data_IF_340215579987
#
_entry.id   IF_340215579987
#
_cell.length_a   1.000
_cell.length_b   1.000
_cell.length_c   1.000
_cell.angle_alpha   90.00
_cell.angle_beta   90.00
_cell.angle_gamma   90.00
#
_symmetry.space_group_name_H-M   'P 1'
#
loop_
_entity.id
_entity.type
_entity.pdbx_description
1 polymer ?
#
# COMPACT_ATOMS: atom_id res chain seq x y z
N UNK A 1 -3.69 27.63 42.48
CA UNK A 1 -4.73 26.26 42.21
C UNK A 1 -4.86 25.70 43.55
N UNK A 2 -4.11 25.76 44.75
CA UNK A 2 -5.04 25.21 46.17
C UNK A 2 -5.78 25.54 46.99
N UNK A 3 -6.07 27.05 46.75
CA UNK A 3 -7.18 27.85 47.25
C UNK A 3 -8.87 27.75 46.92
N UNK A 4 -8.87 27.73 45.63
CA UNK A 4 -10.22 27.16 44.78
C UNK A 4 -11.34 26.60 45.33
N UNK A 5 -12.50 27.09 46.14
CA UNK A 5 -13.26 26.66 46.67
C UNK A 5 -13.96 25.50 45.77
N UNK A 6 -14.07 25.52 44.83
CA UNK A 6 -15.13 25.08 43.85
C UNK A 6 -14.59 24.57 42.59
N UNK A 7 -13.57 23.08 42.88
CA UNK A 7 -12.37 22.97 41.67
C UNK A 7 -13.32 21.48 41.07
N UNK A 8 -13.19 21.59 40.20
CA UNK A 8 -13.80 20.41 39.01
C UNK A 8 -13.01 19.19 39.51
N UNK A 9 -14.12 18.16 39.53
CA UNK A 9 -13.35 17.23 40.04
C UNK A 9 -12.14 16.46 39.71
N UNK A 10 -11.52 16.92 37.90
CA UNK A 10 -10.20 16.29 37.33
C UNK A 10 -9.25 17.15 38.03
N UNK A 11 -9.34 18.59 38.40
CA UNK A 11 -8.69 19.18 38.88
C UNK A 11 -7.95 18.76 40.32
N UNK A 12 -9.02 18.71 41.08
CA UNK A 12 -8.82 17.81 42.00
C UNK A 12 -8.10 16.29 42.42
N UNK A 13 -8.39 15.76 41.08
CA UNK A 13 -7.20 14.86 41.23
C UNK A 13 -5.95 14.99 41.07
N UNK A 14 -5.78 15.94 40.13
CA UNK A 14 -4.27 16.27 39.75
C UNK A 14 -3.86 17.33 41.18
N UNK A 15 -4.34 17.80 41.94
CA UNK A 15 -4.16 18.36 43.07
C UNK A 15 -3.69 17.63 44.18
N UNK A 16 -4.52 16.10 44.28
CA UNK A 16 -4.13 15.05 45.00
C UNK A 16 -2.72 14.19 44.73
N UNK A 17 -2.22 14.41 43.66
CA UNK A 17 -1.29 13.65 42.53
C UNK A 17 -0.19 14.69 43.09
N UNK A 18 -0.43 16.04 42.52
CA UNK A 18 0.79 16.79 42.99
C UNK A 18 1.04 17.47 44.07
N UNK A 19 0.31 16.93 45.38
CA UNK A 19 0.53 16.95 46.75
C UNK A 19 1.53 15.77 47.29
N UNK A 20 1.59 14.82 46.74
CA UNK A 20 3.05 13.40 46.69
C UNK A 20 4.53 14.34 46.33
N UNK A 21 4.38 15.41 45.97
CA UNK A 21 5.83 16.30 45.75
C UNK A 21 5.81 17.34 46.36
N UNK A 22 7.21 17.84 46.89
CA UNK A 22 7.36 19.12 47.40
C UNK A 22 7.77 20.02 45.92
N UNK A 23 6.88 20.66 46.05
CA UNK A 23 6.46 21.65 44.13
C UNK A 23 6.41 23.13 45.16
N UNK A 24 7.78 23.85 44.10
CA UNK A 24 7.62 25.51 44.40
C UNK A 24 6.80 26.41 43.48
N UNK A 25 5.87 27.29 43.33
CA UNK A 25 5.37 27.42 42.38
C UNK A 25 5.51 29.25 42.04
N UNK A 26 6.68 29.04 41.23
CA UNK A 26 7.29 30.54 40.44
C UNK A 26 6.36 30.87 39.34
N UNK A 27 5.45 31.82 39.72
CA UNK A 27 5.01 32.69 38.37
C UNK A 27 6.04 33.43 37.46
N UNK A 28 6.18 33.30 36.01
CA UNK A 28 7.20 33.76 34.83
C UNK A 28 6.21 34.45 34.29
N UNK A 29 6.14 35.70 33.70
CA UNK A 29 5.51 36.71 33.14
C UNK A 29 6.05 36.22 31.09
N UNK A 30 5.03 35.48 30.57
CA UNK A 30 5.25 35.57 29.50
C UNK A 30 6.24 36.27 28.58
N UNK A 31 6.59 37.59 28.50
CA UNK A 31 7.54 37.99 28.12
C UNK A 31 8.75 37.14 28.20
N UNK A 32 8.97 36.98 29.29
CA UNK A 32 10.47 36.57 29.75
C UNK A 32 10.78 34.91 29.97
N UNK A 33 9.33 34.54 29.32
CA UNK A 33 9.80 32.75 29.24
C UNK A 33 9.61 32.37 27.68
N UNK A 34 10.90 32.77 27.32
CA UNK A 34 11.66 32.72 25.92
C UNK A 34 11.91 30.98 25.54
N UNK A 35 11.90 31.00 26.53
CA UNK A 35 12.97 28.99 26.54
C UNK A 35 11.91 28.17 25.94
N UNK A 36 10.27 28.55 26.94
CA UNK A 36 9.00 27.02 25.78
C UNK A 36 9.34 27.40 24.63
N UNK A 37 9.90 28.04 23.55
CA UNK A 37 9.92 28.18 22.31
C UNK A 37 10.93 27.95 21.73
N UNK A 38 11.95 27.57 22.47
CA UNK A 38 13.45 27.10 21.58
C UNK A 38 13.22 25.65 21.75
N UNK A 39 12.71 25.10 23.18
CA UNK A 39 12.50 23.78 23.09
C UNK A 39 11.93 22.44 22.08
N UNK A 40 10.61 23.55 21.37
CA UNK A 40 9.45 22.88 20.13
C UNK A 40 10.23 22.80 18.71
N UNK A 41 11.74 23.76 19.09
CA UNK A 41 12.68 23.76 17.47
C UNK A 41 14.08 22.92 17.97
N UNK A 42 13.98 21.98 18.77
CA UNK A 42 15.37 21.13 18.99
C UNK A 42 15.39 20.43 17.69
N UNK A 43 16.25 20.59 16.79
CA UNK A 43 16.52 19.40 16.04
C UNK A 43 17.15 18.91 16.65
N UNK A 44 17.26 17.38 16.88
CA UNK A 44 18.03 16.30 17.45
C UNK A 44 18.60 16.17 16.14
N UNK A 45 20.40 16.66 16.83
CA UNK A 45 21.60 16.13 16.03
C UNK A 45 21.68 15.32 15.76
N UNK A 46 21.57 14.67 14.63
CA UNK A 46 22.19 13.27 13.89
C UNK A 46 23.58 13.54 13.88
N UNK A 47 24.15 12.68 15.08
CA UNK A 47 25.43 12.41 15.56
C UNK A 47 26.18 11.04 14.54
N UNK A 48 26.89 11.46 13.87
CA UNK A 48 27.93 10.93 12.84
C UNK A 48 28.26 9.18 13.39
N UNK A 49 28.04 8.35 12.69
CA UNK A 49 28.95 7.23 12.44
C UNK A 49 29.10 7.01 10.97
N UNK A 50 29.87 7.86 10.48
CA UNK A 50 30.20 7.15 8.63
C UNK A 50 30.63 5.99 8.91
N UNK A 51 29.87 4.93 8.50
CA UNK A 51 30.89 3.83 8.42
C UNK A 51 30.95 3.79 6.57
N UNK A 52 32.16 4.11 5.66
CA UNK A 52 32.08 4.23 5.02
C UNK A 52 31.98 2.05 4.35
N UNK A 53 30.98 2.34 3.64
CA UNK A 53 31.20 1.00 2.67
C UNK A 53 31.21 1.65 1.02
N UNK A 54 32.01 1.30 0.66
CA UNK A 54 31.89 1.88 -0.85
C UNK A 54 30.95 0.81 -1.41
N UNK A 55 30.33 1.72 -2.21
CA UNK A 55 28.77 1.23 -2.85
C UNK A 55 29.47 0.44 -4.24
N UNK A 56 29.57 -0.86 -3.67
CA UNK A 56 29.44 -2.05 -5.29
C UNK A 56 28.69 -1.47 -5.83
N UNK A 57 28.71 -1.31 -7.36
CA UNK A 57 27.95 -1.21 -8.38
C UNK A 57 27.60 -2.68 -9.27
N UNK A 58 27.05 -3.48 -8.36
CA UNK A 58 27.39 -4.83 -9.45
C UNK A 58 25.94 -5.65 -8.67
N UNK A 59 25.26 -5.53 -9.58
CA UNK A 59 23.86 -6.52 -9.07
C UNK A 59 23.83 -8.05 -9.08
N UNK A 60 23.30 -8.90 -7.88
CA UNK A 60 23.60 -10.04 -7.73
C UNK A 60 23.00 -10.86 -9.21
N UNK A 61 21.97 -10.26 -10.16
CA UNK A 61 21.56 -11.02 -10.59
C UNK A 61 21.49 -10.64 -12.49
N UNK A 62 23.07 -9.99 -13.11
CA UNK A 62 23.17 -9.99 -14.14
C UNK A 62 23.46 -10.67 -15.02
N UNK A 63 23.19 -12.13 -15.09
CA UNK A 63 23.34 -13.59 -15.44
C UNK A 63 22.14 -13.73 -16.15
N UNK A 64 22.59 -13.14 -17.86
CA UNK A 64 20.92 -13.84 -18.72
C UNK A 64 20.87 -14.96 -18.51
N UNK A 65 20.16 -14.91 -17.84
CA UNK A 65 19.28 -16.52 -18.49
C UNK A 65 19.19 -16.86 -20.07
N UNK A 66 20.16 -17.81 -20.22
CA UNK A 66 19.65 -18.31 -21.47
C UNK A 66 18.55 -19.36 -21.74
N UNK A 67 18.07 -18.76 -22.47
CA UNK A 67 16.32 -19.31 -22.76
C UNK A 67 16.82 -21.17 -23.25
N UNK A 68 16.91 -22.11 -22.75
CA UNK A 68 16.56 -23.58 -22.94
C UNK A 68 15.13 -23.53 -23.85
N UNK A 69 15.52 -23.68 -25.19
CA UNK A 69 13.92 -24.22 -25.62
C UNK A 69 12.97 -25.25 -24.53
N UNK A 70 12.11 -25.01 -24.59
CA UNK A 70 11.10 -25.78 -23.47
C UNK A 70 10.29 -26.40 -24.26
N UNK A 71 10.57 -26.86 -25.52
CA UNK A 71 9.61 -27.52 -26.78
C UNK A 71 10.13 -29.53 -26.24
N UNK A 72 11.30 -29.46 -25.25
CA UNK A 72 12.05 -30.72 -24.94
C UNK A 72 11.21 -31.22 -23.68
N UNK A 73 11.05 -30.28 -22.79
CA UNK A 73 10.67 -30.57 -21.37
C UNK A 73 9.18 -31.21 -21.41
N UNK A 74 7.96 -30.52 -21.99
CA UNK A 74 6.64 -30.61 -21.80
C UNK A 74 6.26 -31.78 -22.69
N UNK A 75 7.30 -33.11 -23.17
CA UNK A 75 6.84 -34.61 -23.63
C UNK A 75 7.09 -35.45 -22.14
N UNK A 76 7.76 -34.99 -20.91
CA UNK A 76 8.34 -35.18 -19.81
C UNK A 76 7.18 -35.31 -18.57
N UNK A 77 6.38 -34.50 -18.21
CA UNK A 77 5.79 -33.91 -17.64
C UNK A 77 4.06 -35.02 -17.95
N UNK A 78 3.89 -35.57 -17.46
CA UNK A 78 2.18 -36.21 -17.52
C UNK A 78 1.44 -35.23 -16.71
N UNK A 79 1.31 -34.01 -16.70
CA UNK A 79 0.22 -32.73 -16.60
C UNK A 79 -0.49 -32.97 -17.82
N UNK A 80 -1.66 -33.11 -17.64
CA UNK A 80 -2.60 -32.80 -18.31
C UNK A 80 -2.37 -31.43 -19.06
N UNK A 81 -1.99 -30.96 -20.07
CA UNK A 81 -1.44 -29.76 -19.99
C UNK A 81 -3.37 -28.95 -20.94
N UNK A 82 -3.99 -28.40 -20.11
CA UNK A 82 -5.20 -27.93 -20.42
C UNK A 82 -4.76 -26.93 -21.27
N UNK A 83 -5.45 -27.35 -22.48
CA UNK A 83 -5.41 -26.33 -23.74
C UNK A 83 -5.67 -25.09 -23.30
N UNK A 84 -4.69 -24.19 -23.91
CA UNK A 84 -5.21 -22.80 -23.76
C UNK A 84 -6.25 -22.35 -24.25
N UNK A 85 -6.70 -21.27 -23.32
CA UNK A 85 -8.04 -21.15 -23.75
C UNK A 85 -8.26 -20.27 -25.28
N UNK A 86 -7.03 -20.01 -25.50
CA UNK A 86 -7.10 -19.56 -27.00
C UNK A 86 -6.89 -20.43 -27.94
N UNK A 87 -6.55 -22.15 -27.54
CA UNK A 87 -5.87 -23.18 -28.65
C UNK A 87 -7.09 -22.99 -30.06
N UNK A 88 -8.29 -22.74 -29.72
CA UNK A 88 -8.79 -22.71 -31.09
C UNK A 88 -8.71 -21.34 -31.88
N UNK A 89 -8.56 -20.14 -31.49
CA UNK A 89 -8.09 -19.04 -32.08
C UNK A 89 -6.67 -19.29 -33.11
N UNK A 90 -5.86 -20.57 -32.54
CA UNK A 90 -4.65 -20.52 -32.90
C UNK A 90 -4.82 -21.56 -34.19
N UNK A 91 -5.57 -22.42 -33.70
CA UNK A 91 -6.25 -23.72 -35.21
C UNK A 91 -6.31 -22.84 -35.60
N UNK A 92 -7.54 -21.98 -35.94
CA UNK A 92 -8.01 -20.90 -37.22
C UNK A 92 -7.18 -20.57 -37.54
N UNK A 93 -6.01 -19.69 -36.61
CA UNK A 93 -5.12 -18.86 -37.47
C UNK A 93 -3.92 -19.61 -38.62
N UNK A 94 -3.88 -20.73 -37.94
CA UNK A 94 -2.82 -21.48 -38.59
C UNK A 94 -3.09 -22.23 -39.53
N UNK A 95 -4.51 -23.02 -39.48
CA UNK A 95 -4.44 -23.97 -40.20
C UNK A 95 -6.55 -24.24 -40.74
N UNK A 96 -7.13 -22.55 -40.75
CA UNK A 96 -8.35 -22.42 -40.91
C UNK A 96 -9.37 -22.95 -40.85
N UNK A 97 -9.21 -24.19 -39.18
CA UNK A 97 -9.87 -25.12 -39.14
C UNK A 97 -11.02 -24.21 -37.63
N UNK A 98 -12.07 -24.09 -38.01
CA UNK A 98 -13.20 -24.03 -37.05
C UNK A 98 -13.91 -25.04 -36.11
N UNK A 99 -13.95 -24.22 -35.07
CA UNK A 99 -14.68 -25.39 -34.12
C UNK A 99 -15.61 -26.17 -34.39
N UNK A 100 -16.08 -27.19 -34.55
CA UNK A 100 -17.25 -27.63 -35.07
C UNK A 100 -18.51 -27.71 -34.42
N UNK A 101 -18.59 -27.24 -32.69
CA UNK A 101 -19.70 -27.06 -31.60
C UNK A 101 -20.61 -25.38 -32.11
N UNK A 102 -19.89 -24.71 -33.11
CA UNK A 102 -20.30 -23.16 -33.47
C UNK A 102 -21.37 -23.31 -34.16
N UNK A 103 -22.45 -22.59 -33.70
CA UNK A 103 -23.73 -22.14 -34.31
C UNK A 103 -22.79 -21.27 -35.46
N UNK A 104 -24.07 -20.77 -36.60
CA UNK A 104 -23.55 -19.47 -37.55
C UNK A 104 -23.52 -18.26 -37.04
N UNK A 105 -24.23 -17.89 -35.87
CA UNK A 105 -23.78 -16.74 -35.56
C UNK A 105 -22.57 -16.32 -34.39
N UNK A 106 -22.38 -17.57 -33.72
CA UNK A 106 -21.47 -17.28 -32.62
C UNK A 106 -20.02 -17.67 -33.72
N UNK A 107 -20.27 -18.84 -35.29
CA UNK A 107 -18.55 -19.04 -36.02
C UNK A 107 -18.72 -17.48 -36.33
N UNK A 108 -19.64 -16.28 -37.19
CA UNK A 108 -19.39 -15.13 -37.68
C UNK A 108 -19.10 -13.92 -36.46
N UNK A 109 -19.40 -14.34 -35.26
CA UNK A 109 -18.60 -13.50 -33.82
C UNK A 109 -16.78 -14.00 -33.93
N UNK A 110 -16.68 -15.47 -33.85
CA UNK A 110 -15.48 -16.16 -33.72
C UNK A 110 -14.65 -15.70 -34.72
N UNK A 111 -14.79 -15.55 -36.03
CA UNK A 111 -14.49 -15.02 -37.12
C UNK A 111 -13.76 -13.52 -37.09
N UNK A 112 -15.04 -12.68 -36.80
CA UNK A 112 -14.50 -11.27 -36.72
C UNK A 112 -13.47 -11.27 -35.09
N UNK A 113 -13.48 -11.94 -33.79
CA UNK A 113 -12.60 -11.51 -33.23
C UNK A 113 -11.74 -11.89 -33.46
N UNK A 114 -11.86 -13.18 -33.93
CA UNK A 114 -9.76 -14.03 -34.39
C UNK A 114 -8.59 -12.61 -35.09
N UNK A 115 -10.09 -11.79 -36.22
CA UNK A 115 -8.80 -10.77 -36.67
C UNK A 115 -8.13 -10.09 -35.65
N UNK A 116 -8.77 -9.88 -35.02
CA UNK A 116 -7.96 -9.13 -33.20
C UNK A 116 -6.77 -9.76 -33.09
N UNK A 117 -6.08 -11.20 -32.93
CA UNK A 117 -5.01 -12.02 -32.83
C UNK A 117 -3.90 -11.95 -34.07
N UNK A 118 -2.52 -12.63 -33.64
CA UNK A 118 -1.92 -13.10 -34.55
C UNK A 118 -0.98 -13.97 -33.79
N UNK A 119 -0.91 -14.94 -34.52
CA UNK A 119 0.04 -15.91 -34.05
C UNK A 119 1.63 -15.88 -34.32
N UNK A 120 2.34 -15.54 -33.52
CA UNK A 120 4.32 -15.74 -33.68
C UNK A 120 4.41 -16.14 -32.86
N UNK A 121 5.07 -17.94 -33.23
CA UNK A 121 5.23 -19.27 -32.61
C UNK A 121 6.30 -19.05 -31.47
N UNK A 122 5.50 -19.56 -30.32
CA UNK A 122 4.70 -20.26 -29.47
C UNK A 122 3.88 -19.52 -29.06
N UNK A 123 3.88 -18.09 -29.51
CA UNK A 123 3.13 -16.90 -28.74
C UNK A 123 1.62 -16.22 -29.59
N UNK A 124 1.04 -16.28 -28.74
CA UNK A 124 -0.47 -15.08 -29.05
C UNK A 124 -0.38 -14.33 -28.90
N UNK A 125 -0.74 -12.99 -29.56
CA UNK A 125 -1.10 -11.97 -29.46
C UNK A 125 -2.13 -11.41 -29.54
N UNK A 126 -2.57 -10.24 -29.35
CA UNK A 126 -3.99 -9.62 -29.12
C UNK A 126 -3.46 -8.21 -29.44
N UNK A 127 -4.50 -7.57 -30.63
CA UNK A 127 -4.11 -6.14 -30.95
C UNK A 127 -5.49 -5.85 -30.13
N UNK A 128 -5.34 -4.95 -29.44
CA UNK A 128 -5.69 -3.97 -28.75
C UNK A 128 -6.20 -2.21 -28.93
N UNK A 129 -7.76 -2.36 -28.43
CA UNK A 129 -8.34 -1.19 -29.13
C UNK A 129 -7.20 0.28 -28.48
N UNK A 130 -6.62 0.35 -27.78
CA UNK A 130 -5.80 1.11 -27.44
C UNK A 130 -4.62 1.47 -28.87
N UNK A 131 -4.01 0.34 -29.88
CA UNK A 131 -3.54 0.51 -31.08
C UNK A 131 -1.82 -0.75 -30.29
N UNK A 132 -2.17 -0.92 -28.80
CA UNK A 132 -0.83 -1.51 -28.10
C UNK A 132 -1.55 -3.08 -28.23
N UNK A 133 -0.07 -3.80 -28.65
CA UNK A 133 -0.28 -5.17 -29.43
C UNK A 133 -0.12 -5.64 -27.62
N UNK A 134 -0.75 -6.91 -26.74
CA UNK A 134 -0.84 -7.84 -26.13
C UNK A 134 -0.34 -9.35 -26.22
N UNK A 135 0.78 -9.48 -25.77
CA UNK A 135 1.16 -11.52 -25.42
C UNK A 135 -0.39 -11.77 -24.86
N UNK A 136 -0.75 -12.53 -25.45
CA UNK A 136 -2.19 -13.49 -24.58
C UNK A 136 -1.24 -14.65 -23.60
N UNK A 137 -1.85 -14.33 -22.44
CA UNK A 137 -1.28 -15.09 -21.60
C UNK A 137 -1.96 -16.48 -21.32
N UNK A 138 -1.78 -17.98 -21.42
CA UNK A 138 -2.53 -19.27 -20.49
C UNK A 138 -2.95 -19.16 -19.24
N UNK A 139 -3.80 -20.07 -19.04
CA UNK A 139 -4.05 -19.92 -17.44
C UNK A 139 -3.25 -20.18 -16.46
N UNK A 140 -2.19 -21.46 -17.03
CA UNK A 140 -1.32 -22.08 -16.45
C UNK A 140 0.03 -20.18 -15.65
N UNK A 141 -0.05 -19.38 -16.71
CA UNK A 141 0.70 -18.09 -16.36
C UNK A 141 0.04 -17.37 -15.74
N UNK A 142 -1.27 -17.07 -15.70
CA UNK A 142 -2.05 -15.94 -15.47
C UNK A 142 -1.71 -15.58 -13.96
N UNK A 143 -1.42 -16.79 -12.47
CA UNK A 143 -1.41 -16.29 -11.80
C UNK A 143 -0.17 -16.09 -11.07
N UNK A 144 0.69 -16.38 -11.91
CA UNK A 144 2.44 -15.72 -11.51
C UNK A 144 1.96 -14.69 -12.10
N UNK A 145 1.40 -14.12 -13.36
CA UNK A 145 1.48 -12.26 -13.76
C UNK A 145 1.20 -12.07 -12.94
N UNK A 146 0.18 -12.13 -12.21
CA UNK A 146 -1.10 -11.44 -11.06
C UNK A 146 -0.38 -11.40 -10.12
N UNK A 147 0.73 -12.05 -9.53
CA UNK A 147 1.45 -12.23 -8.58
C UNK A 147 2.76 -11.21 -8.48
N UNK A 148 3.50 -10.97 -9.62
CA UNK A 148 4.17 -9.80 -9.84
C UNK A 148 3.81 -8.84 -9.93
N UNK A 149 2.56 -8.88 -10.60
CA UNK A 149 2.16 -7.43 -10.79
C UNK A 149 1.39 -6.52 -9.34
N UNK A 150 1.25 -7.44 -8.26
CA UNK A 150 0.56 -7.02 -6.70
C UNK A 150 1.01 -7.41 -6.25
N UNK A 151 1.49 -8.72 -5.54
CA UNK A 151 2.22 -9.40 -4.59
C UNK A 151 3.98 -9.51 -4.49
N UNK A 152 4.65 -9.22 -5.38
CA UNK A 152 5.95 -8.89 -5.22
C UNK A 152 6.24 -7.57 -5.01
N UNK A 153 8.05 -7.84 -3.91
CA UNK A 153 8.44 -6.58 -3.72
C UNK A 153 7.69 -5.71 -3.87
N UNK A 154 7.88 -5.25 -5.65
CA UNK A 154 7.50 -3.94 -6.67
C UNK A 154 5.99 -4.06 -6.97
N UNK A 155 5.45 -4.66 -7.01
CA UNK A 155 4.18 -5.01 -6.82
C UNK A 155 2.73 -4.10 -5.78
N UNK A 156 3.64 -3.69 -4.82
CA UNK A 156 2.42 -2.32 -4.16
C UNK A 156 1.53 -2.38 -3.92
N UNK A 157 1.13 -4.11 -3.75
CA UNK A 157 -0.41 -4.54 -3.17
C UNK A 157 -1.51 -3.81 -4.15
N UNK A 158 -1.32 -3.45 -4.59
CA UNK A 158 -2.97 -2.32 -5.41
C UNK A 158 -3.86 -3.02 -5.75
N UNK A 159 -4.91 -2.41 -5.49
CA UNK A 159 -5.88 -2.90 -5.44
C UNK A 159 -6.38 -3.24 -6.81
N UNK A 160 -7.51 -4.53 -7.07
CA UNK A 160 -7.67 -5.59 -8.52
C UNK A 160 -8.39 -4.30 -9.65
N UNK A 161 -8.64 -3.59 -9.14
CA UNK A 161 -8.86 -1.98 -10.36
C UNK A 161 -7.41 -1.58 -10.66
N UNK A 162 -6.80 -1.80 -10.17
CA UNK A 162 -5.32 -1.09 -10.64
C UNK A 162 -4.62 -2.23 -10.92
N UNK A 163 -4.69 -3.50 -10.51
CA UNK A 163 -3.88 -4.40 -10.76
C UNK A 163 -3.97 -4.79 -12.52
N UNK A 164 -5.32 -4.91 -12.62
CA UNK A 164 -5.26 -5.20 -13.99
C UNK A 164 -4.90 -4.19 -15.21
N UNK A 165 -5.28 -3.29 -15.40
CA UNK A 165 -4.41 -1.89 -16.15
C UNK A 165 -2.85 -1.75 -15.60
N UNK A 166 -2.22 -2.34 -14.66
CA UNK A 166 -0.37 -3.03 -15.15
C UNK A 166 -0.25 -4.27 -15.33
N UNK A 167 -1.45 -5.32 -15.45
CA UNK A 167 -0.76 -6.25 -16.13
C UNK A 167 -0.82 -6.16 -17.70
N UNK A 168 -2.40 -5.04 -17.88
CA UNK A 168 -2.12 -4.52 -19.62
C UNK A 168 -1.02 -3.33 -20.27
N UNK A 169 -0.23 -2.88 -19.08
CA UNK A 169 0.60 -1.89 -19.11
C UNK A 169 2.02 -2.96 -19.48
N UNK A 170 2.06 -3.73 -18.69
CA UNK A 170 3.37 -4.81 -19.15
C UNK A 170 3.06 -5.92 -20.57
N UNK A 171 2.17 -5.13 -21.26
CA UNK A 171 1.71 -5.80 -22.43
C UNK A 171 0.96 -7.46 -22.57
N UNK A 172 0.73 -7.86 -21.38
CA UNK A 172 -0.28 -9.23 -21.22
C UNK A 172 -1.38 -8.88 -21.20
N UNK A 173 -2.13 -9.92 -21.48
CA UNK A 173 -3.94 -9.85 -21.63
C UNK A 173 -4.22 -11.43 -21.49
N UNK A 174 -5.75 -11.38 -21.07
CA UNK A 174 -6.64 -12.52 -21.03
C UNK A 174 -7.66 -12.20 -21.08
N UNK A 175 -8.98 -13.03 -21.25
CA UNK A 175 -10.52 -12.22 -21.19
C UNK A 175 -10.45 -11.99 -20.43
N UNK A 176 -10.36 -12.84 -18.80
CA UNK A 176 -11.05 -12.71 -17.70
C UNK A 176 -10.14 -11.70 -16.49
N UNK A 177 -9.24 -11.14 -17.00
CA UNK A 177 -8.38 -10.45 -16.63
C UNK A 177 -8.46 -9.32 -15.16
N UNK A 178 -9.71 -8.52 -15.67
CA UNK A 178 -9.96 -7.97 -14.58
C UNK A 178 -11.15 -9.01 -13.63
N UNK A 179 -11.61 -9.31 -13.96
CA UNK A 179 -11.78 -10.71 -13.01
C UNK A 179 -11.15 -11.19 -11.95
N UNK A 180 -10.26 -11.41 -12.89
CA UNK A 180 -9.32 -12.75 -12.02
C UNK A 180 -8.30 -11.79 -11.08
N UNK A 181 -7.71 -10.66 -11.30
CA UNK A 181 -7.42 -9.54 -10.82
C UNK A 181 -7.94 -9.36 -9.56
N UNK A 182 -9.56 -9.15 -9.79
CA UNK A 182 -10.38 -8.58 -8.42
C UNK A 182 -10.14 -10.13 -7.78
N UNK A 183 -10.02 -10.98 -8.05
CA UNK A 183 -10.43 -12.40 -7.60
C UNK A 183 -8.98 -12.81 -6.40
N UNK A 184 -7.81 -12.04 -7.04
CA UNK A 184 -6.64 -12.14 -6.31
C UNK A 184 -6.51 -11.13 -5.39
N UNK A 185 -6.66 -10.05 -6.00
CA UNK A 185 -6.91 -8.89 -5.26
C UNK A 185 -7.34 -9.21 -3.57
N UNK A 186 -8.40 -9.97 -3.99
CA UNK A 186 -9.67 -10.53 -2.69
C UNK A 186 -8.96 -11.84 -2.40
N UNK A 187 -8.10 -12.24 -2.40
CA UNK A 187 -7.63 -13.76 -2.08
C UNK A 187 -6.23 -13.59 -1.07
N UNK A 188 -5.37 -12.16 -1.37
CA UNK A 188 -4.13 -11.85 -1.05
C UNK A 188 -4.38 -11.59 1.05
N UNK A 189 -3.93 -12.02 1.75
CA UNK A 189 -3.48 -12.25 3.26
C UNK A 189 -3.11 -10.79 3.26
N UNK A 190 -2.47 -10.05 2.67
CA UNK A 190 -1.07 -8.82 3.15
C UNK A 190 -2.25 -8.03 3.27
N UNK A 191 -3.56 -7.81 1.81
CA UNK A 191 -4.30 -6.67 1.92
C UNK A 191 -5.35 -6.54 2.58
N UNK A 192 -5.63 -8.19 2.99
CA UNK A 192 -6.93 -8.85 4.08
C UNK A 192 -6.46 -7.93 5.15
N UNK A 193 -5.22 -8.29 6.03
CA UNK A 193 -5.11 -8.27 7.60
C UNK A 193 -4.63 -6.07 7.49
N UNK A 194 -4.06 -5.57 6.25
CA UNK A 194 -4.19 -4.47 6.56
C UNK A 194 -5.36 -3.28 6.17
N UNK A 195 -6.17 -3.94 5.43
CA UNK A 195 -7.41 -3.08 5.22
C UNK A 195 -6.83 -2.02 4.45
N UNK A 196 -8.33 -1.17 3.88
CA UNK A 196 -8.35 0.01 3.74
C UNK A 196 -9.15 1.05 4.70
N UNK A 197 -8.30 1.84 5.09
CA UNK A 197 -9.03 2.83 6.00
C UNK A 197 -9.51 3.52 4.70
N UNK A 198 -11.12 2.93 4.88
CA UNK A 198 -11.88 4.19 3.84
C UNK A 198 -12.73 5.21 4.87
N UNK A 199 -13.33 6.50 4.40
CA UNK A 199 -13.94 7.40 5.05
C UNK A 199 -15.08 7.26 6.31
N UNK A 200 -15.49 5.71 5.69
CA UNK A 200 -16.69 5.20 6.92
C UNK A 200 -15.35 5.15 7.85
N UNK A 201 -14.86 4.62 8.12
CA UNK A 201 -13.49 4.68 9.56
C UNK A 201 -13.31 5.54 9.91
N UNK A 202 -13.23 6.58 9.30
CA UNK A 202 -13.32 7.84 9.72
C UNK A 202 -14.24 8.29 11.10
N UNK A 203 -13.18 9.06 12.49
CA UNK A 203 -13.80 9.01 13.54
C UNK A 203 -14.49 10.80 13.75
N UNK A 204 -16.07 10.57 13.77
CA UNK A 204 -16.51 11.86 13.81
C UNK A 204 -15.78 12.99 14.01
N UNK A 205 -15.28 14.44 13.55
CA UNK A 205 -14.59 15.20 14.31
C UNK A 205 -15.77 16.10 15.06
N UNK A 206 -15.65 16.24 16.40
CA UNK A 206 -16.73 16.91 17.04
C UNK A 206 -15.50 18.56 17.46
N UNK A 207 -16.56 19.57 17.14
CA UNK A 207 -16.00 20.96 17.59
C UNK A 207 -16.57 21.17 19.19
N UNK A 208 -15.19 21.58 19.69
CA UNK A 208 -14.91 21.79 20.99
C UNK A 208 -15.79 23.28 21.02
N UNK A 209 -16.84 23.07 21.69
CA UNK A 209 -17.69 24.19 22.30
C UNK A 209 -16.74 24.79 22.82
N UNK A 210 -15.88 25.60 22.70
CA UNK A 210 -14.90 26.68 24.43
C UNK A 210 -16.18 28.08 24.37
N UNK A 211 -16.33 28.40 25.62
CA UNK A 211 -17.02 29.09 26.28
C UNK A 211 -16.83 29.84 27.50
N UNK A 212 -15.79 29.54 28.48
CA UNK A 212 -15.35 30.03 29.47
C UNK A 212 -13.61 29.50 29.78
N UNK A 213 -12.77 30.42 30.22
CA UNK A 213 -11.48 30.03 30.66
C UNK A 213 -11.73 28.62 31.44
N UNK A 214 -10.79 28.12 31.34
CA UNK A 214 -10.78 26.35 32.18
C UNK A 214 -11.76 25.72 31.94
N UNK A 215 -12.48 25.62 30.90
CA UNK A 215 -13.58 24.58 30.43
C UNK A 215 -12.98 23.04 29.66
N UNK A 216 -12.21 23.08 29.22
CA UNK A 216 -11.22 22.11 28.47
C UNK A 216 -9.77 22.57 28.34
N UNK A 217 -8.99 21.98 28.99
CA UNK A 217 -7.29 21.69 29.12
C UNK A 217 -6.82 20.39 28.28
N UNK A 218 -5.55 20.24 27.42
CA UNK A 218 -5.06 19.73 26.95
C UNK A 218 -4.05 19.49 27.73
N UNK A 219 -3.96 18.17 28.44
CA UNK A 219 -2.36 18.26 28.83
C UNK A 219 -1.94 16.86 27.90
N UNK A 220 -0.66 17.18 27.57
CA UNK A 220 0.42 16.37 26.87
C UNK A 220 1.65 15.90 27.78
N UNK A 221 2.76 15.08 27.00
CA UNK A 221 3.80 15.05 27.42
C UNK A 221 5.07 15.08 25.92
N UNK A 222 5.69 16.02 26.16
CA UNK A 222 6.54 16.02 25.65
C UNK A 222 8.53 15.24 25.68
N UNK A 223 8.49 14.57 25.04
CA UNK A 223 10.17 13.85 25.16
C UNK A 223 10.40 12.62 24.22
N UNK A 224 11.07 12.07 24.45
CA UNK A 224 12.93 11.80 25.44
C UNK A 224 13.02 13.23 25.10
N UNK A 225 13.36 14.24 26.06
CA UNK A 225 14.90 14.94 25.92
C UNK A 225 16.31 14.52 26.77
N UNK A 226 17.29 15.59 26.81
CA UNK A 226 18.37 14.68 27.54
C UNK A 226 18.29 15.13 29.02
N UNK A 227 18.87 14.26 29.59
CA UNK A 227 18.48 14.43 31.16
C UNK A 227 19.09 16.04 31.64
N UNK A 228 18.47 16.62 32.27
CA UNK A 228 18.56 17.54 33.07
C UNK A 228 17.74 17.60 34.60
N UNK A 229 18.90 17.71 35.53
CA UNK A 229 18.34 16.88 36.75
C UNK A 229 17.54 15.74 37.42
N UNK A 230 17.92 14.95 36.18
CA UNK A 230 17.29 13.76 36.58
C UNK A 230 16.20 13.69 35.94
N UNK A 231 15.50 14.62 35.24
CA UNK A 231 14.30 14.88 34.47
C UNK A 231 14.57 14.06 32.90
N UNK A 232 13.70 13.79 32.22
CA UNK A 232 13.56 13.19 30.91
C UNK A 232 12.49 13.89 30.08
N UNK A 233 11.05 14.25 30.87
CA UNK A 233 9.80 14.81 29.95
C UNK A 233 9.31 16.11 30.28
N UNK A 234 8.38 16.53 29.66
CA UNK A 234 8.01 17.53 30.30
C UNK A 234 6.42 17.53 30.04
N UNK A 235 5.82 17.47 31.32
CA UNK A 235 3.80 17.55 31.34
C UNK A 235 3.47 19.22 31.09
N UNK A 236 3.38 18.95 29.45
CA UNK A 236 2.32 20.34 29.30
C UNK A 236 1.06 20.40 29.60
N UNK A 237 0.24 21.27 29.61
CA UNK A 237 -0.59 21.76 30.50
C UNK A 237 -1.98 22.98 29.55
N UNK A 238 -2.26 22.88 28.69
CA UNK A 238 -2.66 24.30 27.47
C UNK A 238 -3.95 24.33 28.00
N UNK A 239 -4.59 25.05 28.64
CA UNK A 239 -5.90 25.59 28.56
C UNK A 239 -6.37 26.46 27.59
N UNK A 240 -7.59 25.90 26.46
CA UNK A 240 -7.29 25.86 24.85
C UNK A 240 -8.20 27.31 24.87
N UNK A 241 -8.98 27.81 25.76
CA UNK A 241 -9.26 29.37 25.69
C UNK A 241 -8.64 29.93 25.99
N UNK A 242 -7.58 30.33 27.06
CA UNK A 242 -6.45 31.20 27.17
C UNK A 242 -5.23 30.98 26.44
N UNK A 243 -5.11 30.01 25.58
CA UNK A 243 -3.37 29.28 25.38
C UNK A 243 -2.50 29.78 26.12
#
# INVERSE_FOLDING_TARGET
MFTKKDAKPRLIRWILVLQEFDIDIKDKKGTENQVADHLSRLEMGRNQEKDKTNILETFPDEQLFAATSTAATAMAAGKLSETPWYADIVNYIVSELLPHELNYQARKRFQNDAKHYYWDEPLLFKHCVDQIIRRCIPQEEQKEVLHHCHAAPYGGHLGGNKTAPKVLQYGFYWPTLFKDAQAFYKSCDKCKRTGNISRRHEMPLHNILEVEIFDVEGIDFMGTFPVSCGNLYILLAVDYVSK
#
